data_IF_746805420891
#
_entry.id   IF_746805420891
#
_cell.length_a   1.000
_cell.length_b   1.000
_cell.length_c   1.000
_cell.angle_alpha   90.00
_cell.angle_beta   90.00
_cell.angle_gamma   90.00
#
_symmetry.space_group_name_H-M   'P 1'
#
loop_
_entity.id
_entity.type
_entity.pdbx_description
1 polymer ?
#
# COMPACT_ATOMS: atom_id res chain seq x y z
N UNK A 1 -21.35 -51.02 -74.48
CA UNK A 1 -22.66 -51.15 -73.94
C UNK A 1 -23.14 -49.81 -73.34
N UNK A 2 -24.08 -49.29 -73.55
CA UNK A 2 -24.93 -48.72 -74.63
C UNK A 2 -25.41 -47.20 -75.09
N UNK A 3 -25.04 -46.92 -76.21
CA UNK A 3 -26.12 -45.41 -76.70
C UNK A 3 -26.54 -44.22 -75.55
N UNK A 4 -25.46 -42.85 -76.28
CA UNK A 4 -25.94 -41.70 -77.28
C UNK A 4 -26.88 -41.02 -76.99
N UNK A 5 -27.43 -40.13 -77.02
CA UNK A 5 -26.28 -38.40 -78.12
C UNK A 5 -27.47 -37.27 -77.40
N UNK A 6 -26.23 -36.03 -77.68
CA UNK A 6 -27.21 -34.90 -78.19
C UNK A 6 -26.81 -33.65 -77.68
N UNK A 7 -25.66 -32.79 -77.78
CA UNK A 7 -26.09 -31.80 -78.62
C UNK A 7 -26.38 -30.25 -78.30
N UNK A 8 -25.44 -29.25 -78.03
CA UNK A 8 -25.44 -27.75 -79.08
C UNK A 8 -26.46 -26.47 -78.08
N UNK A 9 -25.45 -25.64 -77.35
CA UNK A 9 -25.36 -24.39 -77.45
C UNK A 9 -26.69 -23.44 -76.63
N UNK A 10 -26.78 -21.93 -76.26
CA UNK A 10 -25.28 -21.30 -76.01
C UNK A 10 -25.59 -20.22 -74.93
N UNK A 11 -25.16 -19.25 -74.68
CA UNK A 11 -25.17 -18.68 -73.87
C UNK A 11 -26.07 -17.24 -74.15
N UNK A 12 -26.77 -16.43 -73.21
CA UNK A 12 -26.17 -14.98 -72.94
C UNK A 12 -26.27 -14.63 -71.75
N UNK A 13 -25.44 -13.16 -71.34
CA UNK A 13 -25.95 -11.45 -71.02
C UNK A 13 -26.66 -11.30 -70.14
N UNK A 14 -26.15 -10.59 -69.40
CA UNK A 14 -26.60 -9.57 -68.41
C UNK A 14 -27.74 -8.97 -68.19
N UNK A 15 -28.03 -8.07 -66.93
CA UNK A 15 -28.19 -7.24 -66.70
C UNK A 15 -29.99 -7.53 -65.91
N UNK A 16 -29.80 -7.50 -64.60
CA UNK A 16 -30.32 -7.41 -63.53
C UNK A 16 -32.17 -7.04 -63.31
N UNK A 17 -32.65 -6.50 -62.20
CA UNK A 17 -32.69 -7.37 -61.08
C UNK A 17 -34.06 -7.41 -60.57
N UNK A 18 -34.86 -8.21 -59.42
CA UNK A 18 -35.59 -7.68 -58.57
C UNK A 18 -35.83 -8.65 -57.33
N UNK A 19 -35.40 -8.63 -56.27
CA UNK A 19 -36.16 -8.68 -54.69
C UNK A 19 -37.12 -10.00 -55.00
N UNK A 20 -36.55 -10.57 -53.72
CA UNK A 20 -37.48 -11.72 -53.60
C UNK A 20 -37.11 -11.88 -51.94
N UNK A 21 -38.21 -11.75 -50.78
CA UNK A 21 -38.62 -11.74 -49.58
C UNK A 21 -38.93 -12.71 -49.37
N UNK A 22 -38.68 -13.35 -47.90
CA UNK A 22 -39.27 -14.06 -47.31
C UNK A 22 -38.83 -15.70 -47.04
N UNK A 23 -38.83 -16.28 -46.12
CA UNK A 23 -38.59 -17.55 -45.57
C UNK A 23 -37.38 -18.39 -45.14
N UNK A 24 -37.10 -18.35 -43.79
CA UNK A 24 -38.09 -18.57 -42.18
C UNK A 24 -36.93 -18.59 -40.98
N UNK A 25 -37.26 -18.10 -39.93
CA UNK A 25 -37.09 -18.71 -38.45
C UNK A 25 -36.17 -18.28 -38.07
N UNK A 26 -35.96 -18.00 -36.17
CA UNK A 26 -36.20 -16.86 -35.43
C UNK A 26 -34.51 -17.03 -35.02
N UNK A 27 -34.55 -14.96 -35.25
CA UNK A 27 -33.05 -14.72 -34.64
C UNK A 27 -33.29 -14.40 -33.17
N UNK A 28 -32.25 -15.70 -32.94
CA UNK A 28 -32.23 -15.84 -31.21
C UNK A 28 -31.66 -14.07 -30.86
N UNK A 29 -32.47 -13.02 -30.50
CA UNK A 29 -32.21 -12.25 -29.41
C UNK A 29 -31.36 -11.78 -28.97
N UNK A 30 -29.74 -12.27 -29.20
CA UNK A 30 -28.55 -12.11 -28.29
C UNK A 30 -28.80 -11.47 -27.47
N UNK A 31 -29.50 -11.72 -25.92
CA UNK A 31 -29.28 -11.50 -24.94
C UNK A 31 -27.75 -11.08 -24.66
N UNK A 32 -27.27 -9.89 -25.19
CA UNK A 32 -25.88 -9.41 -24.46
C UNK A 32 -25.93 -9.50 -23.47
N UNK A 33 -25.81 -10.44 -22.69
CA UNK A 33 -24.35 -10.18 -21.18
C UNK A 33 -24.25 -9.06 -20.68
N UNK A 34 -25.29 -8.56 -20.47
CA UNK A 34 -25.12 -7.16 -19.22
C UNK A 34 -25.03 -8.09 -17.61
N UNK A 35 -24.37 -9.04 -17.32
CA UNK A 35 -24.38 -9.64 -16.36
C UNK A 35 -22.81 -9.46 -15.73
N UNK A 36 -21.94 -8.81 -15.97
CA UNK A 36 -21.06 -8.59 -15.47
C UNK A 36 -19.98 -7.50 -15.71
N UNK A 37 -20.64 -6.34 -15.83
CA UNK A 37 -20.53 -5.00 -15.42
C UNK A 37 -20.79 -4.78 -14.22
N UNK A 38 -19.86 -4.26 -12.95
CA UNK A 38 -19.27 -4.47 -11.54
C UNK A 38 -19.08 -3.22 -12.09
N UNK A 39 -20.29 -2.08 -11.50
CA UNK A 39 -20.17 -0.74 -11.70
C UNK A 39 -18.99 -0.74 -10.22
N UNK A 40 -17.88 -0.27 -11.32
CA UNK A 40 -16.60 -0.03 -10.25
C UNK A 40 -17.37 1.08 -9.40
N UNK A 41 -17.10 1.03 -8.35
CA UNK A 41 -17.91 2.16 -7.37
C UNK A 41 -16.53 3.97 -7.82
N UNK A 42 -16.88 5.14 -7.55
CA UNK A 42 -16.73 5.87 -7.73
C UNK A 42 -14.99 6.33 -6.77
N UNK A 43 -14.03 6.48 -6.87
CA UNK A 43 -13.15 6.30 -5.82
C UNK A 43 -12.80 7.34 -4.87
N UNK A 44 -13.68 8.41 -5.04
CA UNK A 44 -14.36 9.12 -4.13
C UNK A 44 -15.16 8.33 -2.74
N UNK A 45 -15.74 7.81 -3.39
CA UNK A 45 -16.58 6.81 -2.25
C UNK A 45 -15.82 5.50 -2.19
N UNK A 46 -15.15 5.00 -2.58
CA UNK A 46 -14.19 3.72 -1.93
C UNK A 46 -13.61 4.44 -1.03
N UNK A 47 -12.58 5.64 -0.98
CA UNK A 47 -12.09 6.70 -0.21
C UNK A 47 -12.79 6.49 1.17
N UNK A 48 -13.81 7.40 1.12
CA UNK A 48 -15.02 7.64 2.10
C UNK A 48 -15.74 6.24 2.96
N UNK A 49 -15.62 5.11 2.58
CA UNK A 49 -15.88 4.05 2.79
C UNK A 49 -14.79 3.30 3.54
N UNK A 50 -13.62 3.28 2.49
CA UNK A 50 -11.90 3.01 3.45
C UNK A 50 -11.79 3.30 4.62
N UNK A 51 -11.92 4.42 4.60
CA UNK A 51 -11.59 5.53 6.02
C UNK A 51 -12.39 5.06 6.78
N UNK A 52 -13.94 5.08 6.88
CA UNK A 52 -14.84 4.47 7.76
C UNK A 52 -14.49 3.15 8.36
N UNK A 53 -14.30 1.81 7.40
CA UNK A 53 -13.48 0.52 7.68
C UNK A 53 -12.43 0.55 8.90
N UNK A 54 -11.45 1.05 8.83
CA UNK A 54 -10.17 1.39 9.43
C UNK A 54 -10.54 1.94 10.51
N UNK A 55 -11.59 3.26 10.42
CA UNK A 55 -11.40 3.98 11.51
C UNK A 55 -12.61 3.19 12.63
N UNK A 56 -13.63 2.21 12.27
CA UNK A 56 -14.66 1.35 12.97
C UNK A 56 -13.81 0.54 13.50
N UNK A 57 -13.10 -0.19 12.76
CA UNK A 57 -11.71 -1.33 12.93
C UNK A 57 -10.97 -1.31 14.13
N UNK A 58 -10.71 0.37 14.45
CA UNK A 58 -9.17 0.59 15.24
C UNK A 58 -10.28 0.96 16.48
N UNK A 59 -11.13 1.85 16.15
CA UNK A 59 -12.25 1.41 17.87
C UNK A 59 -12.31 0.28 18.45
N UNK A 60 -12.72 -0.95 17.63
CA UNK A 60 -13.75 -2.13 18.34
C UNK A 60 -12.31 -2.89 18.91
N UNK A 61 -11.36 -3.03 18.13
CA UNK A 61 -10.01 -3.31 18.44
C UNK A 61 -9.33 -2.62 19.45
N UNK A 62 -9.55 -1.44 19.70
CA UNK A 62 -9.01 -0.61 20.77
C UNK A 62 -9.67 -0.27 22.23
N UNK A 63 -11.18 -0.46 22.01
CA UNK A 63 -12.23 -0.91 22.93
C UNK A 63 -11.68 -2.41 23.83
N UNK A 64 -11.38 -3.29 22.75
CA UNK A 64 -11.38 -4.79 23.21
C UNK A 64 -9.91 -5.59 23.51
N UNK A 65 -8.86 -4.33 23.62
CA UNK A 65 -7.32 -4.80 23.89
C UNK A 65 -7.37 -4.05 25.29
N UNK A 66 -6.25 -4.88 26.19
CA UNK A 66 -6.57 -4.85 27.50
C UNK A 66 -5.11 -3.31 28.02
N UNK A 67 -4.48 -3.53 26.69
CA UNK A 67 -3.48 -2.43 26.76
C UNK A 67 -4.04 -0.93 26.11
N UNK A 68 -3.46 0.05 26.64
CA UNK A 68 -3.88 1.03 26.42
C UNK A 68 -3.12 1.60 24.75
N UNK A 69 -3.99 1.31 23.79
CA UNK A 69 -3.94 1.77 22.02
C UNK A 69 -3.91 2.54 22.12
N UNK A 70 -4.79 3.80 22.65
CA UNK A 70 -5.28 5.13 22.45
C UNK A 70 -4.40 5.86 21.14
N UNK A 71 -2.98 5.87 21.58
CA UNK A 71 -2.05 6.28 20.60
C UNK A 71 -2.12 6.20 19.37
N UNK A 72 -2.67 4.69 19.11
CA UNK A 72 -2.71 3.78 17.78
C UNK A 72 -3.84 4.55 16.72
N UNK A 73 -4.81 4.89 17.68
CA UNK A 73 -6.14 5.30 17.47
C UNK A 73 -5.92 7.04 17.09
N UNK A 74 -5.32 7.50 17.77
CA UNK A 74 -4.88 8.74 17.47
C UNK A 74 -4.25 9.03 16.18
N UNK A 75 -3.13 8.48 15.92
CA UNK A 75 -1.93 8.32 14.68
C UNK A 75 -2.85 7.70 13.51
N UNK A 76 -4.10 6.61 13.89
CA UNK A 76 -4.70 6.25 12.33
C UNK A 76 -5.88 7.73 11.71
N UNK A 77 -6.18 7.99 12.85
CA UNK A 77 -7.05 9.40 12.68
C UNK A 77 -6.50 10.32 11.85
N UNK A 78 -5.10 10.83 12.59
CA UNK A 78 -4.05 11.68 11.48
C UNK A 78 -3.79 11.14 10.33
N UNK A 79 -3.33 9.92 9.76
CA UNK A 79 -2.77 9.19 8.78
C UNK A 79 -3.74 9.62 7.85
N UNK A 80 -5.36 9.29 8.22
CA UNK A 80 -6.49 8.68 7.14
C UNK A 80 -6.67 10.45 7.24
N UNK A 81 -6.92 11.45 7.61
CA UNK A 81 -7.42 12.74 7.98
C UNK A 81 -5.92 13.19 6.97
N UNK A 82 -5.15 13.52 7.04
CA UNK A 82 -3.80 13.69 6.02
C UNK A 82 -4.09 13.16 4.34
N UNK A 83 -4.33 12.18 4.69
CA UNK A 83 -4.19 11.47 2.97
C UNK A 83 -5.82 11.35 2.47
N UNK A 84 -7.15 12.10 3.34
CA UNK A 84 -8.07 13.02 2.61
C UNK A 84 -7.88 14.41 2.33
N UNK A 85 -6.77 14.96 2.98
CA UNK A 85 -6.29 16.31 2.74
C UNK A 85 -5.39 16.50 1.85
N UNK A 86 -5.20 15.64 1.43
CA UNK A 86 -3.78 15.19 -0.21
C UNK A 86 -4.68 15.03 -0.92
N UNK A 87 -5.95 14.49 -1.24
CA UNK A 87 -6.43 14.00 -1.51
C UNK A 87 -7.02 15.27 -3.07
N UNK A 88 -7.49 14.50 -3.81
CA UNK A 88 -8.23 15.86 -5.60
C UNK A 88 -9.14 15.25 -5.70
N UNK A 89 -10.85 16.20 -5.43
CA UNK A 89 -10.79 16.95 -5.06
C UNK A 89 -10.27 16.52 -3.19
N UNK A 90 -9.99 17.42 -2.11
CA UNK A 90 -9.89 16.85 -0.46
C UNK A 90 -11.04 16.49 0.50
N UNK A 91 -10.64 15.90 1.03
CA UNK A 91 -11.88 15.63 1.87
C UNK A 91 -11.48 16.08 3.42
N UNK A 92 -12.53 16.69 3.82
CA UNK A 92 -12.31 17.28 5.47
C UNK A 92 -12.51 15.85 6.61
N UNK A 93 -12.29 15.95 7.66
CA UNK A 93 -12.93 14.80 8.85
C UNK A 93 -14.09 14.68 8.94
N UNK A 94 -14.93 15.94 8.67
CA UNK A 94 -16.48 16.08 8.91
C UNK A 94 -16.90 15.11 7.72
N UNK A 95 -16.29 15.40 6.21
CA UNK A 95 -16.63 14.59 4.99
C UNK A 95 -16.60 13.02 4.91
N UNK A 96 -15.63 12.61 5.94
CA UNK A 96 -15.07 10.90 6.16
C UNK A 96 -16.07 10.02 7.04
N UNK A 97 -16.71 10.65 7.97
CA UNK A 97 -17.67 10.60 9.48
C UNK A 97 -18.88 10.87 9.80
N UNK A 98 -19.49 10.25 10.22
CA UNK A 98 -20.91 10.83 10.09
C UNK A 98 -20.66 11.66 11.91
N UNK A 99 -21.88 12.33 12.31
CA UNK A 99 -21.82 13.70 12.75
C UNK A 99 -21.42 13.13 14.58
N UNK A 100 -21.84 11.94 15.04
CA UNK A 100 -21.77 11.30 16.15
C UNK A 100 -20.24 10.83 16.56
N UNK A 101 -20.22 10.09 15.22
CA UNK A 101 -18.70 10.11 15.14
C UNK A 101 -17.85 10.87 15.17
N UNK A 102 -17.66 12.07 14.27
CA UNK A 102 -17.03 13.41 14.56
C UNK A 102 -16.98 13.83 15.63
N UNK A 103 -18.29 14.37 16.24
CA UNK A 103 -18.13 14.74 17.64
C UNK A 103 -17.54 14.17 18.60
N UNK A 104 -17.87 12.79 18.67
CA UNK A 104 -17.13 11.67 19.85
C UNK A 104 -16.28 11.87 19.45
N UNK A 105 -15.01 11.68 18.67
CA UNK A 105 -13.38 11.65 18.08
C UNK A 105 -13.03 12.77 18.25
N UNK A 106 -13.70 13.73 17.65
CA UNK A 106 -13.03 15.12 17.81
C UNK A 106 -12.83 16.01 19.38
N UNK A 107 -13.92 15.28 20.49
CA UNK A 107 -13.65 15.35 21.33
C UNK A 107 -12.77 14.10 22.54
N UNK A 108 -13.07 13.52 21.87
CA UNK A 108 -11.80 12.71 22.44
C UNK A 108 -10.37 12.75 21.76
N UNK A 109 -10.34 12.52 20.54
CA UNK A 109 -8.54 13.04 20.08
C UNK A 109 -8.88 13.96 19.29
N UNK A 110 -8.22 14.90 19.96
CA UNK A 110 -8.45 16.46 19.43
C UNK A 110 -7.64 16.91 18.34
N UNK A 111 -6.30 16.11 18.56
CA UNK A 111 -4.91 16.04 17.93
C UNK A 111 -4.88 16.09 16.54
N UNK A 112 -5.39 15.09 15.99
CA UNK A 112 -5.33 14.62 14.67
C UNK A 112 -6.37 15.82 13.96
N UNK A 113 -7.47 16.07 14.51
CA UNK A 113 -8.36 17.20 13.71
C UNK A 113 -7.48 18.38 13.54
N UNK A 114 -7.01 18.94 14.84
CA UNK A 114 -5.87 19.98 14.64
C UNK A 114 -4.83 20.26 12.96
N UNK A 115 -4.12 18.77 13.56
CA UNK A 115 -2.64 18.93 12.84
C UNK A 115 -2.89 17.78 11.52
N UNK A 116 -3.85 17.55 10.80
CA UNK A 116 -3.39 16.55 9.84
C UNK A 116 -3.21 17.36 8.60
N UNK A 117 -3.39 18.55 8.27
CA UNK A 117 -3.15 20.01 7.57
C UNK A 117 -1.90 20.50 7.31
N UNK A 118 -1.08 20.47 8.90
CA UNK A 118 0.10 20.78 8.99
C UNK A 118 1.04 20.04 9.29
N UNK A 119 1.05 18.39 9.58
CA UNK A 119 1.91 17.96 10.35
C UNK A 119 1.75 16.26 9.20
N UNK A 120 2.71 15.79 9.20
CA UNK A 120 2.95 14.60 8.33
C UNK A 120 2.74 13.11 9.31
N UNK A 121 2.02 12.66 9.20
CA UNK A 121 1.85 11.24 9.89
C UNK A 121 3.51 10.42 9.23
N UNK A 122 3.53 9.47 10.59
CA UNK A 122 4.99 8.61 10.52
C UNK A 122 4.60 7.46 9.60
N UNK A 123 3.76 6.90 9.69
CA UNK A 123 2.93 5.72 8.63
C UNK A 123 1.66 5.75 7.98
N UNK A 124 1.51 4.57 7.09
CA UNK A 124 0.26 4.73 6.82
C UNK A 124 -1.02 4.34 7.51
N UNK A 125 -2.27 4.41 7.34
CA UNK A 125 -3.06 3.92 8.28
C UNK A 125 -3.31 2.34 7.81
N UNK A 126 -3.07 1.79 7.14
CA UNK A 126 -2.99 0.30 7.35
C UNK A 126 -1.84 -0.49 8.20
N UNK A 127 -0.32 0.23 8.29
CA UNK A 127 0.71 0.01 9.17
C UNK A 127 -0.21 0.50 10.83
N UNK A 128 -0.56 1.36 10.65
CA UNK A 128 -1.63 1.51 12.69
C UNK A 128 -2.18 0.83 13.03
N UNK A 129 -3.07 0.26 11.54
CA UNK A 129 -4.05 -1.14 11.61
C UNK A 129 -3.35 -2.33 11.92
N UNK A 130 -2.53 -2.70 11.34
CA UNK A 130 -1.77 -3.81 11.67
C UNK A 130 -0.79 -3.93 13.16
N UNK A 131 -0.68 -2.78 13.48
CA UNK A 131 0.25 -2.94 15.17
C UNK A 131 -1.14 -3.10 16.10
N UNK A 132 -1.64 -2.37 15.65
CA UNK A 132 -3.51 -2.32 16.72
C UNK A 132 -3.43 -4.06 16.79
N UNK A 133 -3.97 -4.59 15.41
CA UNK A 133 -4.16 -6.34 15.47
C UNK A 133 -3.52 -7.24 16.30
N UNK A 134 -2.11 -6.94 15.89
CA UNK A 134 -0.47 -7.47 16.79
C UNK A 134 -0.32 -7.07 18.23
N UNK A 135 -1.35 -5.95 18.21
CA UNK A 135 -1.12 -6.06 20.02
C UNK A 135 -2.23 -6.76 20.65
N UNK A 136 -3.62 -6.63 19.77
CA UNK A 136 -4.85 -7.11 20.13
C UNK A 136 -4.44 -8.54 20.01
N UNK A 137 -4.14 -9.51 19.09
CA UNK A 137 -3.76 -10.98 19.12
C UNK A 137 -2.54 -11.51 19.72
N UNK A 138 -1.78 -10.72 19.54
CA UNK A 138 -0.14 -11.24 20.16
C UNK A 138 0.45 -11.65 18.83
N UNK A 139 1.75 -11.12 19.30
CA UNK A 139 2.72 -11.38 17.92
C UNK A 139 2.96 -12.77 17.03
N UNK A 140 2.53 -13.60 18.02
CA UNK A 140 3.02 -15.38 17.95
C UNK A 140 1.58 -16.07 17.12
N UNK A 141 0.61 -15.13 16.80
CA UNK A 141 -0.21 -15.38 15.99
C UNK A 141 -0.86 -15.35 14.87
N UNK A 142 0.08 -15.70 14.40
CA UNK A 142 0.25 -15.02 13.21
C UNK A 142 -1.05 -15.33 11.96
N UNK A 143 -1.54 -16.60 12.13
CA UNK A 143 -2.79 -17.04 11.58
C UNK A 143 -4.23 -16.03 11.70
N UNK A 144 -4.32 -15.02 13.06
CA UNK A 144 -5.29 -15.04 13.14
C UNK A 144 -5.09 -13.46 13.23
N UNK A 145 -3.46 -12.71 12.92
CA UNK A 145 -3.38 -11.78 12.27
C UNK A 145 -4.04 -11.38 11.19
N UNK A 146 -2.91 -12.44 9.85
CA UNK A 146 -3.32 -12.53 8.75
C UNK A 146 -4.56 -12.63 8.60
N UNK A 147 -5.56 -13.35 9.05
CA UNK A 147 -6.97 -13.69 8.75
C UNK A 147 -7.80 -12.25 8.97
N UNK A 148 -7.70 -11.64 10.27
CA UNK A 148 -7.98 -10.45 10.62
C UNK A 148 -7.99 -9.55 9.24
N UNK A 149 -6.28 -9.21 8.83
CA UNK A 149 -6.04 -7.96 7.77
C UNK A 149 -6.98 -9.04 6.62
N UNK A 150 -6.93 -10.18 6.19
CA UNK A 150 -7.30 -10.66 4.98
C UNK A 150 -9.12 -9.94 5.20
N UNK A 151 -9.86 -10.31 6.23
CA UNK A 151 -11.15 -10.09 6.48
C UNK A 151 -11.58 -8.31 6.12
N UNK A 152 -10.87 -7.64 6.43
CA UNK A 152 -10.57 -5.85 6.69
C UNK A 152 -10.35 -5.83 4.97
N UNK A 153 -9.40 -6.66 4.46
CA UNK A 153 -9.17 -6.24 2.94
C UNK A 153 -10.31 -6.19 1.95
N UNK A 154 -11.19 -7.43 2.06
CA UNK A 154 -12.00 -7.69 1.41
C UNK A 154 -13.16 -6.83 1.69
N UNK A 155 -13.75 -6.41 3.38
CA UNK A 155 -14.53 -5.10 2.97
C UNK A 155 -14.08 -4.10 2.19
N UNK A 156 -13.10 -4.11 2.05
CA UNK A 156 -12.42 -2.32 1.37
C UNK A 156 -12.68 -3.00 0.26
N UNK A 157 -12.03 -3.70 -0.82
CA UNK A 157 -12.64 -4.21 -1.68
C UNK A 157 -13.73 -4.38 -2.68
N UNK A 158 -14.98 -4.65 -1.34
CA UNK A 158 -16.19 -5.17 -2.18
C UNK A 158 -16.54 -3.48 -2.98
N UNK A 159 -16.99 -4.11 -4.43
CA UNK A 159 -17.46 -3.88 -5.49
C UNK A 159 -16.22 -1.95 -5.74
N UNK A 160 -15.07 -2.92 -5.67
CA UNK A 160 -14.22 -1.98 -6.52
C UNK A 160 -12.97 -2.60 -6.83
N UNK A 161 -11.98 -2.50 -7.77
CA UNK A 161 -10.28 -3.07 -8.04
C UNK A 161 -9.53 -1.95 -7.58
N UNK A 162 -10.11 -1.23 -7.02
CA UNK A 162 -8.98 0.18 -6.66
C UNK A 162 -8.31 -0.06 -5.06
N UNK A 163 -7.04 -0.16 -5.39
CA UNK A 163 -6.01 -0.12 -3.66
C UNK A 163 -6.25 1.22 -3.10
N UNK A 164 -6.77 1.51 -2.63
CA UNK A 164 -7.05 2.83 -1.57
C UNK A 164 -7.14 2.38 -0.28
N UNK A 165 -5.96 3.46 0.52
CA UNK A 165 -6.14 2.87 1.93
C UNK A 165 -5.50 1.32 2.81
N UNK A 166 -5.73 0.45 1.71
CA UNK A 166 -5.46 -0.82 2.35
C UNK A 166 -4.41 -1.24 1.20
N UNK A 167 -3.26 -2.38 2.47
CA UNK A 167 -2.38 -3.08 1.74
C UNK A 167 -2.86 -4.28 1.25
N UNK A 168 -1.62 -4.44 -0.31
CA UNK A 168 -1.82 -5.77 -0.61
C UNK A 168 -1.42 -7.07 -0.02
N UNK A 169 0.20 -6.63 0.56
CA UNK A 169 1.24 -8.10 0.91
C UNK A 169 1.53 -7.02 2.79
N UNK A 170 1.76 -8.02 3.47
CA UNK A 170 2.84 -8.31 4.30
C UNK A 170 3.93 -8.91 4.65
N UNK A 171 5.05 -8.72 5.39
CA UNK A 171 6.33 -9.20 5.46
C UNK A 171 5.77 -9.78 6.78
N UNK A 172 6.48 -10.70 7.13
CA UNK A 172 6.80 -11.33 8.50
C UNK A 172 8.12 -11.74 8.50
N UNK A 173 9.21 -10.75 9.61
CA UNK A 173 10.55 -11.05 9.60
C UNK A 173 10.37 -11.38 11.03
N UNK A 174 11.29 -12.70 11.18
CA UNK A 174 11.92 -13.27 12.56
C UNK A 174 13.32 -14.16 12.26
N UNK A 175 13.78 -14.12 13.47
CA UNK A 175 15.08 -15.11 14.00
C UNK A 175 14.48 -16.49 14.18
N UNK A 176 15.50 -17.53 14.42
CA UNK A 176 14.71 -18.43 15.13
C UNK A 176 14.68 -18.70 16.34
N UNK A 177 14.64 -18.05 17.20
CA UNK A 177 14.21 -17.81 18.42
C UNK A 177 13.68 -15.89 18.61
N UNK A 178 13.11 -15.37 18.03
CA UNK A 178 12.61 -14.08 18.31
C UNK A 178 11.48 -14.04 18.14
N UNK A 179 10.67 -13.02 18.48
CA UNK A 179 9.63 -12.91 18.22
C UNK A 179 8.92 -12.46 16.82
N UNK A 180 8.05 -12.41 16.06
CA UNK A 180 7.51 -12.19 14.68
C UNK A 180 6.93 -10.93 14.88
N UNK A 181 7.76 -10.34 13.79
CA UNK A 181 8.06 -8.31 13.42
C UNK A 181 7.27 -8.60 12.03
N UNK A 182 6.24 -7.68 12.13
CA UNK A 182 4.96 -7.56 10.68
C UNK A 182 5.56 -6.05 10.18
N UNK A 183 5.00 -6.04 8.87
CA UNK A 183 4.90 -4.94 7.85
C UNK A 183 4.28 -5.31 7.18
N UNK A 184 3.50 -4.06 6.74
CA UNK A 184 2.63 -4.08 5.20
C UNK A 184 2.93 -3.15 4.04
N UNK A 185 2.80 -3.45 3.33
CA UNK A 185 3.15 -2.52 1.77
C UNK A 185 2.56 -0.88 1.85
N UNK A 186 3.42 0.03 1.65
CA UNK A 186 2.29 1.13 1.50
C UNK A 186 1.17 1.20 1.23
N UNK A 187 -0.40 1.64 1.61
CA UNK A 187 -1.43 1.48 1.56
C UNK A 187 -2.39 2.81 0.42
N UNK A 188 -1.54 3.22 -0.21
CA UNK A 188 -1.60 5.20 -0.35
C UNK A 188 -2.28 4.89 -2.25
N UNK A 189 -3.25 5.72 -2.17
CA UNK A 189 -3.09 6.33 -3.48
C UNK A 189 -2.34 7.07 -4.00
N UNK A 190 -2.36 6.43 -5.42
CA UNK A 190 -0.98 7.58 -5.97
C UNK A 190 -0.01 7.81 -5.96
N UNK A 191 1.00 8.06 -6.89
CA UNK A 191 2.47 7.94 -6.93
C UNK A 191 2.87 9.09 -5.54
N UNK A 192 2.50 10.22 -5.46
CA UNK A 192 3.14 11.35 -4.47
C UNK A 192 2.94 10.80 -3.38
N UNK A 193 1.53 10.29 -2.86
CA UNK A 193 0.86 10.21 -1.82
C UNK A 193 1.63 9.00 -0.96
N UNK A 194 2.37 8.19 -1.51
CA UNK A 194 3.37 6.84 -1.43
C UNK A 194 4.65 7.35 -1.25
N UNK A 195 5.32 7.82 -2.18
CA UNK A 195 6.69 8.93 -1.93
C UNK A 195 6.75 9.90 -0.50
N UNK A 196 5.66 10.50 -0.02
CA UNK A 196 5.21 11.30 1.02
C UNK A 196 5.67 10.32 2.02
N UNK A 197 5.20 8.96 2.06
CA UNK A 197 4.99 8.06 3.38
C UNK A 197 6.40 7.48 3.36
N UNK A 198 6.67 7.18 2.32
CA UNK A 198 8.22 6.58 2.70
C UNK A 198 9.47 7.47 2.58
N UNK A 199 9.26 8.68 2.48
CA UNK A 199 9.73 9.60 2.85
C UNK A 199 9.55 9.99 4.93
N UNK A 200 8.33 10.06 4.91
CA UNK A 200 7.64 10.20 6.34
C UNK A 200 8.54 8.93 7.79
N UNK A 201 8.67 8.03 6.60
CA UNK A 201 8.93 6.59 7.61
C UNK A 201 10.25 6.60 7.73
N UNK A 202 11.53 6.97 6.81
CA UNK A 202 12.42 7.24 7.20
C UNK A 202 12.97 8.31 7.93
N UNK A 203 12.34 9.72 8.15
CA UNK A 203 13.10 10.56 8.95
C UNK A 203 12.14 10.13 10.24
N UNK A 204 10.91 9.19 10.75
CA UNK A 204 10.73 9.71 11.48
C UNK A 204 9.77 7.93 12.52
N UNK A 205 10.21 7.26 11.50
CA UNK A 205 9.38 5.62 11.95
C UNK A 205 10.55 4.16 12.11
N UNK A 206 10.81 4.53 10.62
CA UNK A 206 11.47 3.01 10.34
C UNK A 206 12.92 3.74 11.32
N UNK A 207 13.52 1.95 11.57
CA UNK A 207 14.77 1.65 12.17
C UNK A 207 16.03 2.82 11.30
N UNK A 208 16.98 3.00 11.66
CA UNK A 208 18.06 4.15 11.08
C UNK A 208 18.51 3.46 10.24
N UNK A 209 19.35 2.02 10.50
CA UNK A 209 19.55 0.94 9.29
C UNK A 209 18.69 0.95 7.97
N UNK A 210 17.54 0.59 7.92
CA UNK A 210 16.76 0.65 6.98
C UNK A 210 16.07 1.68 6.32
N UNK A 211 16.41 3.36 6.81
CA UNK A 211 16.01 4.42 6.51
C UNK A 211 17.43 4.47 5.75
N UNK A 212 18.07 4.63 5.94
CA UNK A 212 19.76 4.85 5.78
C UNK A 212 19.85 3.69 4.42
N UNK A 213 19.39 2.20 4.46
CA UNK A 213 19.47 1.48 3.02
C UNK A 213 18.63 2.10 2.48
N UNK A 214 17.14 2.40 2.38
CA UNK A 214 16.67 3.15 1.32
C UNK A 214 16.78 4.04 1.03
N UNK A 215 17.92 5.13 1.66
CA UNK A 215 17.94 6.49 0.76
C UNK A 215 19.33 6.39 0.19
N UNK A 216 19.75 4.98 0.45
CA UNK A 216 21.14 4.55 -1.06
C UNK A 216 20.41 4.43 -2.58
N UNK A 217 18.97 4.66 -2.68
CA UNK A 217 17.99 4.83 -3.86
C UNK A 217 17.50 5.83 -4.19
N UNK A 218 16.78 5.55 -2.67
CA UNK A 218 15.10 6.58 -2.71
C UNK A 218 15.64 8.44 -2.80
N UNK A 219 14.78 9.56 -3.62
CA UNK A 219 13.45 9.05 -4.13
C UNK A 219 13.78 8.38 -5.88
N UNK A 220 15.18 8.44 -6.18
CA UNK A 220 15.21 7.41 -7.58
C UNK A 220 15.33 6.12 -7.66
N UNK A 221 15.64 5.78 -8.91
CA UNK A 221 15.91 3.88 -8.76
C UNK A 221 16.93 3.44 -8.69
N UNK A 222 18.19 4.96 -9.16
CA UNK A 222 19.28 4.49 -9.29
C UNK A 222 20.16 4.43 -7.89
N UNK A 223 21.32 3.90 -7.56
CA UNK A 223 22.36 3.75 -6.32
C UNK A 223 23.17 5.59 -6.55
N UNK A 224 22.80 5.98 -5.96
CA UNK A 224 23.96 7.06 -5.41
C UNK A 224 25.48 7.02 -5.02
N UNK A 225 26.32 7.30 -6.22
CA UNK A 225 27.95 6.59 -5.98
C UNK A 225 28.25 7.47 -5.22
N UNK A 226 27.64 8.63 -4.21
CA UNK A 226 28.50 9.05 -2.80
C UNK A 226 28.20 8.01 -1.28
N UNK A 227 26.91 7.10 -1.79
CA UNK A 227 26.16 7.00 -0.21
C UNK A 227 25.44 5.84 -0.49
N UNK A 228 25.98 4.61 0.38
CA UNK A 228 25.57 3.23 -0.10
C UNK A 228 25.60 2.73 1.49
N UNK A 229 24.40 2.21 1.78
CA UNK A 229 23.83 1.45 2.87
C UNK A 229 22.80 0.57 3.03
N UNK A 230 22.88 -0.19 2.09
CA UNK A 230 22.59 -1.60 1.19
C UNK A 230 23.39 -2.77 2.66
N UNK A 231 22.79 -3.60 3.34
CA UNK A 231 22.81 -4.76 3.68
C UNK A 231 23.15 -5.70 3.23
N UNK A 232 23.54 -6.82 4.14
CA UNK A 232 23.46 -8.22 4.06
C UNK A 232 23.11 -8.88 5.03
N UNK A 233 21.41 -9.14 5.28
CA UNK A 233 20.51 -9.55 6.30
C UNK A 233 21.67 -10.90 6.81
N UNK A 234 21.94 -11.31 8.39
CA UNK A 234 22.01 -12.10 8.47
C UNK A 234 21.55 -13.54 7.99
N UNK A 235 22.45 -14.92 8.12
CA UNK A 235 21.65 -16.26 7.65
C UNK A 235 20.38 -16.10 8.63
N UNK A 236 20.57 -16.53 9.59
CA UNK A 236 19.21 -16.44 10.41
C UNK A 236 18.01 -15.60 10.39
N UNK A 237 18.58 -14.49 9.44
CA UNK A 237 17.15 -13.71 9.79
C UNK A 237 16.43 -13.82 8.42
N UNK A 238 14.83 -14.13 8.62
CA UNK A 238 13.90 -14.44 7.57
C UNK A 238 12.98 -13.55 7.22
N UNK A 239 12.59 -13.13 6.28
CA UNK A 239 11.14 -12.73 5.55
C UNK A 239 10.62 -13.45 4.82
N UNK A 240 9.35 -13.11 4.82
CA UNK A 240 8.36 -13.99 4.39
C UNK A 240 7.21 -13.37 4.13
N UNK A 241 6.67 -12.97 2.76
CA UNK A 241 5.68 -12.43 2.11
C UNK A 241 4.45 -12.63 1.37
N UNK A 242 3.15 -12.14 2.25
CA UNK A 242 2.28 -13.05 1.73
C UNK A 242 1.52 -11.30 0.72
N UNK A 243 0.39 -12.39 0.16
CA UNK A 243 -0.66 -11.72 -0.54
C UNK A 243 -1.59 -11.66 0.65
N UNK A 244 -2.56 -10.18 0.90
CA UNK A 244 -2.90 -10.20 2.33
C UNK A 244 -4.32 -10.81 1.44
N UNK A 245 -5.12 -10.62 0.61
CA UNK A 245 -6.51 -10.97 -0.14
C UNK A 245 -6.35 -12.46 -0.53
N UNK A 246 -5.51 -12.94 -1.05
CA UNK A 246 -5.14 -14.33 -1.29
C UNK A 246 -4.49 -15.40 -0.14
N UNK A 247 -4.26 -14.87 1.08
CA UNK A 247 -3.54 -15.55 1.68
C UNK A 247 -2.41 -16.24 1.46
N UNK A 248 -1.71 -16.28 0.10
CA UNK A 248 -0.67 -17.16 -0.47
C UNK A 248 0.74 -16.42 -0.42
N UNK A 249 1.60 -17.80 -0.09
CA UNK A 249 3.16 -16.64 -0.34
C UNK A 249 3.40 -15.82 -1.38
N UNK A 250 4.50 -14.99 -1.60
CA UNK A 250 4.72 -14.14 -2.55
C UNK A 250 6.54 -14.28 -2.34
N UNK A 251 6.96 -14.54 -3.36
CA UNK A 251 8.59 -14.02 -3.74
C UNK A 251 9.39 -12.87 -3.41
N UNK A 252 10.16 -12.42 -2.75
CA UNK A 252 10.65 -10.94 -2.04
C UNK A 252 10.76 -9.96 -3.46
N UNK A 253 10.95 -8.93 -3.08
CA UNK A 253 10.77 -7.98 -3.88
C UNK A 253 12.67 -7.77 -4.35
N UNK A 254 12.22 -7.12 -5.66
CA UNK A 254 13.79 -6.99 -6.10
C UNK A 254 14.19 -5.62 -5.25
N UNK A 255 13.34 -4.83 -5.21
CA UNK A 255 14.13 -3.43 -4.77
C UNK A 255 14.73 -3.90 -3.14
N UNK A 256 14.19 -4.74 -2.48
CA UNK A 256 14.23 -5.17 -1.20
C UNK A 256 15.41 -6.03 -1.37
N UNK A 257 15.54 -6.79 -2.46
CA UNK A 257 16.79 -7.58 -2.08
C UNK A 257 17.71 -6.51 -2.63
N UNK A 258 17.64 -5.83 -3.81
CA UNK A 258 19.11 -4.40 -3.41
C UNK A 258 19.40 -3.67 -2.32
N UNK A 259 18.53 -3.66 -1.61
CA UNK A 259 18.27 -2.88 0.00
C UNK A 259 18.77 -3.95 1.15
N UNK A 260 18.97 -5.02 1.39
CA UNK A 260 18.83 -6.04 2.59
C UNK A 260 19.46 -7.12 2.16
N UNK A 261 19.59 -7.37 0.29
CA UNK A 261 20.52 -9.18 0.24
C UNK A 261 19.75 -9.80 0.35
N UNK A 262 18.55 -10.09 0.78
CA UNK A 262 17.29 -10.72 0.63
C UNK A 262 17.17 -11.87 -0.84
N UNK A 263 17.10 -13.36 -1.07
CA UNK A 263 16.85 -14.15 -2.19
C UNK A 263 15.54 -13.44 -2.94
N UNK A 264 15.48 -13.45 -4.29
CA UNK A 264 14.54 -13.32 -4.98
C UNK A 264 15.07 -13.68 -6.70
N UNK A 265 13.60 -14.35 -7.29
CA UNK A 265 13.97 -14.33 -8.47
C UNK A 265 13.49 -13.29 -9.21
N UNK A 266 12.15 -12.46 -8.60
CA UNK A 266 11.44 -11.50 -8.99
C UNK A 266 13.04 -10.49 -9.75
N UNK A 267 12.66 -9.68 -11.27
CA UNK A 267 13.29 -9.38 -12.07
C UNK A 267 12.79 -7.90 -11.70
N UNK A 268 11.58 -7.17 -11.63
CA UNK A 268 10.85 -6.04 -11.70
C UNK A 268 11.09 -5.30 -10.49
N UNK A 269 11.68 -3.88 -11.03
CA UNK A 269 11.95 -3.18 -9.86
C UNK A 269 11.51 -2.26 -9.26
N UNK A 270 10.58 -2.21 -8.24
CA UNK A 270 9.38 -1.21 -7.95
C UNK A 270 10.37 0.10 -7.97
N UNK A 271 9.17 1.24 -7.05
CA UNK A 271 9.94 2.02 -5.59
C UNK A 271 10.78 1.60 -4.64
N UNK A 272 11.91 1.93 -4.17
CA UNK A 272 12.46 1.73 -3.05
C UNK A 272 11.73 2.37 -1.55
N UNK A 273 11.42 1.20 -0.63
CA UNK A 273 10.78 1.84 0.42
C UNK A 273 9.29 1.73 0.61
N UNK A 274 8.16 0.65 -0.68
CA UNK A 274 7.33 0.82 -0.64
C UNK A 274 6.50 -0.21 0.17
N UNK A 275 7.80 -1.00 -0.34
CA UNK A 275 7.02 -2.53 -0.14
C UNK A 275 7.11 -2.66 1.73
N UNK A 276 6.89 -3.86 1.90
CA UNK A 276 6.04 -4.72 3.34
C UNK A 276 7.52 -4.94 3.98
N UNK A 277 8.90 -5.49 3.46
CA UNK A 277 9.96 -5.69 4.22
C UNK A 277 10.53 -4.85 4.87
N UNK A 278 10.31 -3.68 4.11
CA UNK A 278 11.04 -2.31 5.06
C UNK A 278 10.37 -2.33 6.60
N UNK A 279 9.16 -1.95 6.26
CA UNK A 279 8.92 -1.90 7.84
C UNK A 279 8.93 -3.26 8.60
N UNK A 280 8.85 -4.04 8.21
CA UNK A 280 8.49 -5.61 8.72
C UNK A 280 10.08 -5.57 9.60
N UNK A 281 11.33 -5.94 9.01
CA UNK A 281 12.84 -5.77 9.36
C UNK A 281 13.06 -4.50 9.98
N UNK A 282 12.50 -3.23 10.11
CA UNK A 282 12.36 -2.56 10.42
C UNK A 282 12.13 -2.58 11.98
N UNK A 283 11.26 -3.34 11.80
CA UNK A 283 10.35 -3.52 13.48
C UNK A 283 10.98 -4.90 14.23
N UNK A 284 11.68 -5.61 13.11
CA UNK A 284 12.32 -6.65 13.65
C UNK A 284 13.94 -5.65 14.63
N UNK A 285 14.61 -4.90 13.78
CA UNK A 285 15.81 -4.06 14.08
C UNK A 285 15.33 -3.40 15.50
N UNK A 286 14.01 -2.50 15.68
CA UNK A 286 14.04 -2.42 16.90
C UNK A 286 13.69 -3.26 18.31
N UNK A 287 12.82 -3.94 17.71
CA UNK A 287 12.93 -5.26 19.01
C UNK A 287 14.12 -6.25 18.89
N UNK A 288 15.22 -6.38 18.23
CA UNK A 288 15.97 -7.35 18.67
C UNK A 288 17.57 -6.85 18.24
N UNK A 289 17.76 -6.20 18.81
CA UNK A 289 19.30 -4.91 18.63
C UNK A 289 20.28 -6.42 17.74
N UNK A 290 20.51 -6.97 18.63
CA UNK A 290 21.34 -8.12 18.12
C UNK A 290 21.83 -8.61 16.47
N UNK A 291 20.39 -8.45 16.08
CA UNK A 291 20.59 -8.57 14.22
C UNK A 291 21.42 -7.18 14.32
N UNK A 292 20.92 -6.32 14.42
CA UNK A 292 21.80 -5.08 13.97
C UNK A 292 23.31 -5.26 14.78
N UNK A 293 23.66 -5.57 15.50
CA UNK A 293 25.57 -5.99 15.65
C UNK A 293 26.00 -6.82 15.13
N UNK A 294 24.82 -7.78 14.67
CA UNK A 294 25.61 -8.88 13.30
C UNK A 294 26.00 -7.91 11.90
N UNK A 295 24.78 -7.00 11.94
CA UNK A 295 25.25 -6.52 10.27
C UNK A 295 26.81 -6.17 10.17
N UNK A 296 27.52 -5.91 9.11
CA UNK A 296 28.84 -5.83 9.14
C UNK A 296 28.67 -4.34 9.51
N UNK A 297 30.06 -4.16 9.99
CA UNK A 297 30.24 -2.29 10.76
C UNK A 297 30.49 -1.81 9.35
N UNK A 298 29.48 -0.52 9.34
CA UNK A 298 29.94 0.07 8.29
C UNK A 298 31.10 1.00 7.70
N UNK A 299 31.87 0.51 6.74
CA UNK A 299 33.30 0.53 6.32
C UNK A 299 33.25 1.65 5.87
N UNK A 300 33.30 3.15 6.29
CA UNK A 300 33.22 4.15 5.45
C UNK A 300 31.75 4.95 5.65
N UNK A 301 31.15 5.41 6.61
CA UNK A 301 30.44 6.16 7.22
C UNK A 301 30.46 7.70 7.59
N UNK A 302 31.09 8.02 6.28
CA UNK A 302 30.90 9.65 5.72
C UNK A 302 29.57 10.51 6.31
N UNK A 303 29.61 10.60 7.29
CA UNK A 303 29.00 11.86 8.16
C UNK A 303 27.81 12.51 7.36
N UNK A 304 29.21 13.17 6.06
CA UNK A 304 28.22 14.41 5.38
C UNK A 304 27.60 13.52 4.56
N UNK A 305 28.34 12.31 3.73
CA UNK A 305 27.98 11.82 2.66
C UNK A 305 25.99 11.79 3.12
N UNK A 306 26.06 10.63 4.51
CA UNK A 306 24.88 10.38 5.09
C UNK A 306 23.78 11.55 5.47
N UNK A 307 23.93 12.65 5.52
CA UNK A 307 23.16 14.19 5.57
C UNK A 307 22.87 14.65 4.22
N UNK A 308 23.65 14.35 3.10
CA UNK A 308 23.55 14.86 1.78
C UNK A 308 22.88 13.89 1.25
N UNK A 309 22.68 12.65 1.61
CA UNK A 309 21.69 11.78 1.30
C UNK A 309 20.30 12.18 2.35
N UNK A 310 19.75 12.30 3.26
CA UNK A 310 18.95 12.67 3.93
C UNK A 310 18.02 14.34 3.56
N UNK A 311 18.96 14.93 3.18
CA UNK A 311 18.84 16.23 2.55
C UNK A 311 18.00 16.09 1.52
N UNK A 312 18.76 15.42 0.33
CA UNK A 312 18.01 15.02 -0.94
C UNK A 312 16.66 14.44 -0.65
N UNK A 313 16.53 13.22 0.33
CA UNK A 313 15.59 12.75 0.20
C UNK A 313 14.50 13.82 1.51
N UNK A 314 14.20 14.72 2.26
CA UNK A 314 13.97 15.71 2.84
C UNK A 314 13.36 16.66 1.54
N UNK A 315 14.61 17.70 0.56
CA UNK A 315 14.30 17.88 -0.50
C UNK A 315 12.94 17.71 -1.31
N UNK A 316 13.15 15.97 -1.68
CA UNK A 316 12.04 15.48 -2.55
C UNK A 316 10.81 15.50 -2.01
N UNK A 317 10.96 15.46 -0.24
CA UNK A 317 9.49 15.05 0.30
C UNK A 317 8.90 16.65 0.02
N UNK A 318 10.02 17.82 0.72
CA UNK A 318 9.39 19.22 0.24
C UNK A 318 8.86 19.08 -1.30
N UNK A 319 9.60 18.67 -2.53
CA UNK A 319 8.71 19.02 -3.65
C UNK A 319 7.39 17.99 -3.52
N UNK A 320 6.94 17.34 -3.08
CA UNK A 320 5.53 16.33 -3.18
C UNK A 320 4.90 16.95 -2.50
N UNK A 321 5.15 17.72 -1.30
CA UNK A 321 4.16 18.16 -0.84
C UNK A 321 3.80 19.63 -1.10
N UNK A 322 4.22 20.27 -2.06
CA UNK A 322 3.81 21.47 -2.99
C UNK A 322 3.25 21.45 -3.87
N UNK A 323 3.09 19.73 -3.95
CA UNK A 323 1.93 19.34 -5.03
C UNK A 323 -0.08 19.79 -4.68
N UNK A 324 0.22 20.06 -3.64
CA UNK A 324 -0.92 19.87 -2.86
C UNK A 324 -1.19 21.33 -2.41
N UNK A 325 -1.93 21.88 -2.79
CA UNK A 325 -2.02 24.05 -1.85
C UNK A 325 -2.91 23.77 -0.75
N UNK A 326 -3.59 22.60 -0.56
CA UNK A 326 -4.53 22.11 0.55
C UNK A 326 -3.83 21.86 2.17
N UNK A 327 -2.36 21.62 1.92
CA UNK A 327 -1.56 21.11 2.71
C UNK A 327 0.02 21.93 3.07
N UNK A 328 -0.30 22.79 4.49
CA UNK A 328 1.29 23.43 4.14
C UNK A 328 2.09 22.93 5.56
N UNK A 329 3.17 22.19 5.16
CA UNK A 329 3.51 21.74 6.35
C UNK A 329 4.57 22.28 7.42
N UNK A 330 4.21 21.80 8.86
CA UNK A 330 4.97 23.10 10.05
C UNK A 330 6.75 22.51 10.13
N UNK A 331 7.26 21.08 9.39
CA UNK A 331 8.23 20.49 9.70
C UNK A 331 8.22 19.40 10.95
N UNK A 332 7.27 19.23 11.47
CA UNK A 332 6.93 18.37 12.24
C UNK A 332 6.41 16.71 11.77
N UNK A 333 6.20 15.43 12.01
CA UNK A 333 5.44 14.41 12.14
C UNK A 333 4.45 14.27 13.39
N UNK A 334 3.81 14.01 13.03
CA UNK A 334 2.78 13.14 14.11
C UNK A 334 2.31 11.98 14.48
N UNK A 335 2.23 11.49 15.36
CA UNK A 335 2.06 11.79 16.69
C UNK A 335 3.51 12.51 17.14
N UNK A 336 4.07 12.91 17.87
CA UNK A 336 5.51 13.52 18.29
C UNK A 336 6.48 12.09 18.22
N UNK A 337 7.29 12.49 17.63
CA UNK A 337 8.27 11.14 17.66
C UNK A 337 9.34 10.90 18.71
N UNK A 338 9.72 12.10 19.64
CA UNK A 338 10.02 12.61 20.60
C UNK A 338 9.06 13.53 21.74
N UNK A 339 8.39 13.11 22.12
CA UNK A 339 7.22 14.04 23.79
C UNK A 339 8.51 14.35 24.51
N UNK A 340 8.60 15.86 24.41
CA UNK A 340 9.17 16.11 25.97
C UNK A 340 8.68 16.16 26.76
#
# INVERSE_FOLDING_TARGET
MEEEPGMTEPQPDRNAPRSSGLFRTPRVEEERDDRNRIKNLPEEIVFKRNARILITEMLELNNRTQQDTSMLVEEILHSVFFLGQIYSPSFSPRSLLDDDMFDALEKEYPQPFQLYSTRLPRRSPFSCLLEMVVCFYGQENEDQIRNKLKDVVHQMKEGSSSQILFSSTICISHTHNSCRYYGVSMSTRGRSAGEILVAASCFSNWHRSVSDAVMTYYPDKQKKSYFSRNMQLPPDVKCEVFNISEGRPMDLCRSCSDLFGLDTTVKKRWGYGHCAEAESLSNLFKGEPRVIEQLKPEVNANKGNRMKAKMRVLNHLKQQLKKFDTFKWDGKFYPNPNPK
#
